data_IF_222375777794
#
_entry.id   IF_222375777794
#
_cell.length_a   1.000
_cell.length_b   1.000
_cell.length_c   1.000
_cell.angle_alpha   90.00
_cell.angle_beta   90.00
_cell.angle_gamma   90.00
#
_symmetry.space_group_name_H-M   'P 1'
#
loop_
_entity.id
_entity.type
_entity.pdbx_description
1 polymer ?
#
# COMPACT_ATOMS: atom_id res chain seq x y z
N UNK A 1 -4.02 -16.69 -4.89
CA UNK A 1 -3.42 -15.59 -5.55
C UNK A 1 -2.36 -14.78 -4.85
N UNK A 2 -1.48 -14.22 -4.96
CA UNK A 2 -0.66 -13.50 -4.38
C UNK A 2 0.33 -12.76 -5.25
N UNK A 3 1.23 -11.58 -4.27
CA UNK A 3 1.94 -10.67 -4.86
C UNK A 3 2.62 -10.57 -4.40
N UNK A 4 3.89 -9.94 -4.52
CA UNK A 4 5.14 -9.36 -3.45
C UNK A 4 6.04 -8.29 -4.42
N UNK A 5 5.50 -6.94 -4.30
CA UNK A 5 6.75 -6.14 -5.03
C UNK A 5 7.93 -5.50 -3.69
N UNK A 6 9.23 -4.93 -3.84
CA UNK A 6 9.57 -4.47 -3.09
C UNK A 6 10.29 -3.12 -3.83
N UNK A 7 10.88 -2.09 -3.15
CA UNK A 7 11.90 -1.16 -3.99
C UNK A 7 13.05 -0.77 -2.72
N UNK A 8 14.30 -0.35 -3.17
CA UNK A 8 14.75 0.35 -2.53
C UNK A 8 14.82 1.73 -2.47
N UNK A 9 14.89 2.82 -1.34
CA UNK A 9 14.55 4.04 -0.95
C UNK A 9 15.64 4.60 -0.57
N UNK A 10 16.53 5.76 -1.54
CA UNK A 10 17.10 6.22 -0.67
C UNK A 10 17.28 7.10 0.33
N UNK A 11 16.63 6.45 1.49
CA UNK A 11 16.46 7.71 2.62
C UNK A 11 16.24 6.68 4.07
N UNK A 12 16.45 7.08 5.04
CA UNK A 12 16.18 5.87 6.12
C UNK A 12 14.84 5.47 6.65
N UNK A 13 14.61 4.49 7.44
CA UNK A 13 13.30 3.51 7.35
C UNK A 13 13.01 4.10 7.98
N UNK A 14 13.01 5.34 9.08
CA UNK A 14 12.12 6.01 9.47
C UNK A 14 12.02 7.29 9.12
N UNK A 15 12.49 7.79 8.08
CA UNK A 15 12.21 9.01 7.30
C UNK A 15 10.55 8.43 6.41
N UNK A 16 10.90 7.12 5.82
CA UNK A 16 9.61 6.65 4.78
C UNK A 16 8.80 6.75 5.30
N UNK A 17 9.02 5.84 6.90
CA UNK A 17 7.84 5.58 7.91
C UNK A 17 6.82 6.81 7.91
N UNK A 18 7.60 7.64 8.25
CA UNK A 18 7.20 8.81 8.96
C UNK A 18 6.05 9.73 7.83
N UNK A 19 6.80 9.04 6.51
CA UNK A 19 5.51 9.87 5.18
C UNK A 19 4.68 8.87 4.78
N UNK A 20 4.65 7.71 4.54
CA UNK A 20 3.81 6.82 4.19
C UNK A 20 2.91 5.91 5.49
N UNK A 21 3.36 5.61 6.91
CA UNK A 21 2.98 5.07 7.66
C UNK A 21 1.29 5.23 8.27
N UNK A 22 1.12 6.78 8.14
CA UNK A 22 -0.24 6.81 8.59
C UNK A 22 -1.28 6.62 7.51
N UNK A 23 -2.20 5.59 8.17
CA UNK A 23 -3.26 4.70 7.57
C UNK A 23 -3.87 5.58 6.49
N UNK A 24 -4.28 7.20 7.12
CA UNK A 24 -4.69 7.74 6.40
C UNK A 24 -3.47 8.88 5.16
N UNK A 25 -2.13 8.45 4.91
CA UNK A 25 -1.41 9.17 4.13
C UNK A 25 -1.44 8.87 3.08
N UNK A 26 -2.26 8.07 1.99
CA UNK A 26 -1.99 7.63 0.74
C UNK A 26 -1.95 9.12 0.07
N UNK A 27 -2.39 9.89 0.16
CA UNK A 27 -2.87 11.30 -1.07
C UNK A 27 -1.23 11.94 -0.66
N UNK A 28 -0.53 11.64 0.52
CA UNK A 28 0.23 12.33 0.57
C UNK A 28 1.69 12.08 -0.24
N UNK A 29 1.57 10.22 -0.63
CA UNK A 29 2.70 10.00 -1.25
C UNK A 29 2.01 9.05 -2.91
N UNK A 30 0.82 8.80 -2.91
CA UNK A 30 0.28 8.26 -3.97
C UNK A 30 -0.86 8.65 -4.95
N UNK A 31 0.28 9.51 -5.76
CA UNK A 31 -1.12 10.78 -6.76
C UNK A 31 -2.44 9.84 -7.10
N UNK A 32 -2.12 8.53 -7.37
CA UNK A 32 -3.33 8.09 -7.92
C UNK A 32 -4.81 8.34 -6.83
N UNK A 33 -4.50 8.37 -5.97
CA UNK A 33 -5.23 8.38 -4.39
C UNK A 33 -5.26 9.85 -4.53
N UNK A 34 -5.98 10.82 -4.61
CA UNK A 34 -6.08 11.91 -3.91
C UNK A 34 -6.27 12.49 -3.18
N UNK A 35 -7.63 11.48 -2.03
CA UNK A 35 -8.25 11.45 -1.30
C UNK A 35 -8.10 10.27 -0.11
N UNK A 36 -8.46 10.61 1.08
CA UNK A 36 -8.59 9.75 1.82
C UNK A 36 -9.34 10.22 2.95
N UNK A 37 -10.10 9.61 3.53
CA UNK A 37 -11.12 9.72 4.55
C UNK A 37 -11.16 8.81 5.93
N UNK A 38 -10.94 9.19 7.16
CA UNK A 38 -10.84 7.55 8.00
C UNK A 38 -12.15 7.83 8.42
N UNK A 39 -12.42 6.72 9.18
CA UNK A 39 -13.97 6.63 10.00
C UNK A 39 -13.39 5.88 11.19
N UNK A 40 -14.33 5.44 11.74
CA UNK A 40 -13.99 4.10 12.99
C UNK A 40 -13.13 4.28 13.02
N UNK A 41 -12.88 5.55 14.18
CA UNK A 41 -12.01 5.72 14.95
C UNK A 41 -10.68 5.45 14.47
N UNK A 42 -10.18 6.03 12.79
CA UNK A 42 -9.46 5.93 12.21
C UNK A 42 -8.99 4.25 12.04
N UNK A 43 -10.33 3.19 11.95
CA UNK A 43 -9.51 2.02 11.69
C UNK A 43 -9.82 1.56 10.26
N UNK A 44 -11.20 2.84 9.35
CA UNK A 44 -11.25 2.55 8.01
C UNK A 44 -11.36 3.73 7.45
N UNK A 45 -10.67 3.57 5.80
CA UNK A 45 -10.27 4.94 5.41
C UNK A 45 -11.10 4.10 3.71
N UNK A 46 -11.98 5.53 3.29
CA UNK A 46 -12.55 5.90 2.47
C UNK A 46 -11.52 6.61 1.21
N UNK A 47 -10.81 5.37 0.49
CA UNK A 47 -9.90 6.22 -0.55
C UNK A 47 -10.87 6.85 -1.97
N UNK A 48 -10.84 7.84 -2.33
CA UNK A 48 -11.32 8.28 -4.01
C UNK A 48 -10.09 7.87 -4.67
N UNK A 49 -10.01 7.79 -5.85
CA UNK A 49 -9.29 7.54 -6.98
C UNK A 49 -9.12 8.19 -8.08
N UNK A 50 -8.02 8.32 -8.48
CA UNK A 50 -8.12 10.22 -9.96
C UNK A 50 -8.84 9.88 -10.83
N UNK A 51 -9.61 8.90 -11.00
CA UNK A 51 -10.82 8.25 -11.67
C UNK A 51 -12.03 9.03 -11.03
N UNK A 52 -12.37 9.25 -10.17
CA UNK A 52 -13.45 9.29 -9.05
C UNK A 52 -13.85 7.82 -8.60
N UNK A 53 -13.47 6.42 -8.80
CA UNK A 53 -14.14 5.64 -8.20
C UNK A 53 -13.62 5.88 -6.76
N UNK A 54 -14.08 4.26 -5.67
CA UNK A 54 -13.77 4.35 -4.26
C UNK A 54 -13.23 3.30 -3.71
N UNK A 55 -12.71 3.16 -3.39
CA UNK A 55 -12.06 1.91 -2.73
C UNK A 55 -12.47 2.27 -0.77
N UNK A 56 -12.77 1.23 -0.27
CA UNK A 56 -13.06 1.08 1.14
C UNK A 56 -12.33 0.01 1.62
N UNK A 57 -11.43 0.40 2.83
CA UNK A 57 -10.40 -0.43 3.36
C UNK A 57 -10.46 -0.57 4.69
N UNK A 58 -10.01 -1.72 5.66
CA UNK A 58 -10.08 -1.62 7.13
C UNK A 58 -8.69 -1.56 7.08
N UNK A 59 -8.21 -1.34 8.34
CA UNK A 59 -6.89 -1.45 9.35
C UNK A 59 -7.15 -2.52 9.38
N UNK A 60 -6.42 -3.94 9.59
CA UNK A 60 -6.14 -5.29 10.29
C UNK A 60 -5.30 -5.16 11.39
N UNK A 61 -4.16 -4.42 10.99
CA UNK A 61 -3.08 -4.96 11.99
C UNK A 61 -2.17 -3.32 11.60
N UNK A 62 -1.01 -2.57 13.02
CA UNK A 62 -0.77 -1.60 12.86
C UNK A 62 0.44 -2.27 13.82
N UNK A 63 1.69 -1.83 12.99
CA UNK A 63 2.91 -1.78 14.42
C UNK A 63 4.12 -0.67 13.68
N UNK A 64 4.12 0.23 14.88
CA UNK A 64 5.30 1.28 14.31
C UNK A 64 6.38 1.12 14.56
N UNK A 65 6.27 -0.01 15.67
CA UNK A 65 7.84 -0.53 15.90
C UNK A 65 8.56 -1.52 14.74
N UNK A 66 7.93 -2.04 13.93
CA UNK A 66 8.31 -2.65 13.14
C UNK A 66 8.09 -2.15 11.41
N UNK A 67 7.36 -0.78 11.81
CA UNK A 67 7.09 0.05 10.52
C UNK A 67 6.47 -0.72 8.97
N UNK A 68 5.24 -1.39 10.12
CA UNK A 68 4.46 -2.20 9.22
C UNK A 68 2.79 -2.13 9.45
N UNK A 69 1.73 -1.97 8.42
CA UNK A 69 0.15 -2.67 8.71
C UNK A 69 -0.08 -3.04 7.32
N UNK A 70 -1.29 -3.88 8.39
CA UNK A 70 -2.01 -4.54 7.18
C UNK A 70 -3.53 -4.07 6.97
N UNK A 71 -4.08 -4.13 5.62
CA UNK A 71 -5.53 -4.14 5.68
C UNK A 71 -5.87 -4.98 4.61
N UNK A 72 -7.49 -4.70 4.75
CA UNK A 72 -8.52 -5.42 3.55
C UNK A 72 -9.36 -4.77 3.13
N UNK A 73 -9.66 -4.84 2.06
CA UNK A 73 -10.58 -4.38 1.31
C UNK A 73 -11.91 -4.59 1.64
N UNK A 74 -13.15 -4.02 1.84
CA UNK A 74 -13.76 -3.95 1.98
C UNK A 74 -15.05 -3.70 1.25
N UNK A 75 -14.88 -2.83 0.41
CA UNK A 75 -15.59 -2.54 -1.36
C UNK A 75 -14.44 -1.43 -1.76
N UNK A 76 -14.25 -2.46 -3.52
CA UNK A 76 -13.40 -1.51 -4.24
C UNK A 76 -13.77 -2.65 -6.20
N UNK A 77 -13.54 -1.56 -7.14
CA UNK A 77 -14.42 -2.31 -8.39
C UNK A 77 -13.14 -3.08 -8.66
N UNK A 78 -12.24 -3.95 -7.81
CA UNK A 78 -11.07 -5.09 -8.40
C UNK A 78 -12.59 -6.14 -8.30
N UNK A 79 -11.50 -7.14 -9.30
CA UNK A 79 -12.06 -8.51 -9.15
C UNK A 79 -11.44 -10.00 -8.00
N UNK A 80 -11.61 -9.36 -6.97
CA UNK A 80 -10.82 -10.31 -5.84
C UNK A 80 -12.18 -10.38 -4.51
N UNK A 81 -11.91 -11.24 -3.82
CA UNK A 81 -12.42 -11.57 -2.63
C UNK A 81 -11.07 -11.49 -1.73
N UNK A 82 -11.88 -11.32 -0.53
CA UNK A 82 -10.87 -11.99 0.87
C UNK A 82 -9.44 -11.61 0.50
N UNK A 83 -9.15 -9.91 -0.13
CA UNK A 83 -8.25 -9.28 -0.27
C UNK A 83 -7.05 -8.64 1.41
N UNK A 84 -5.85 -9.28 1.72
CA UNK A 84 -5.53 -8.96 2.41
C UNK A 84 -4.16 -8.40 1.89
N UNK A 85 -3.77 -7.26 2.83
CA UNK A 85 -2.13 -6.82 2.08
C UNK A 85 -1.34 -6.34 3.51
N UNK A 86 -0.01 -6.28 3.35
CA UNK A 86 0.98 -5.24 4.32
C UNK A 86 1.71 -4.80 3.43
N UNK A 87 2.42 -3.32 4.28
CA UNK A 87 3.14 -2.55 3.73
C UNK A 87 4.32 -2.70 4.96
N UNK A 88 5.72 -3.24 4.15
CA UNK A 88 6.60 -2.89 5.33
C UNK A 88 7.73 -2.01 4.69
N UNK A 89 8.61 -1.41 6.00
CA UNK A 89 9.38 -0.54 5.49
C UNK A 89 10.78 -1.50 6.75
N UNK A 90 11.58 -1.73 5.87
CA UNK A 90 12.91 -2.28 6.48
C UNK A 90 14.39 -1.55 6.51
N UNK A 91 14.81 -1.70 7.46
CA UNK A 91 16.17 -1.36 7.61
C UNK A 91 17.20 -2.00 6.51
N UNK A 92 18.14 -1.48 6.17
CA UNK A 92 19.24 -2.49 5.24
C UNK A 92 20.80 -2.12 6.12
N UNK A 93 21.75 -2.51 5.44
CA UNK A 93 22.93 -2.69 6.37
C UNK A 93 23.11 -1.03 6.02
N UNK A 94 22.83 -0.18 5.19
CA UNK A 94 23.08 0.86 5.19
C UNK A 94 21.96 1.68 5.76
N UNK A 95 22.27 2.85 6.48
CA UNK A 95 21.52 3.31 7.75
C UNK A 95 20.63 4.26 6.68
N UNK A 96 20.87 4.97 5.56
CA UNK A 96 20.45 5.92 4.70
C UNK A 96 19.88 5.41 3.51
N UNK A 97 19.43 4.16 3.25
CA UNK A 97 18.71 3.11 2.58
C UNK A 97 17.60 2.04 3.42
N UNK A 98 16.67 2.21 2.90
CA UNK A 98 15.47 1.23 3.25
C UNK A 98 14.73 0.60 2.22
N UNK A 99 14.15 -0.80 2.58
CA UNK A 99 13.91 -1.50 1.35
C UNK A 99 12.28 -1.64 2.00
N UNK A 100 11.37 -1.34 1.01
CA UNK A 100 9.99 -1.00 1.12
C UNK A 100 9.41 -2.21 0.66
N UNK A 101 8.52 -3.48 1.40
CA UNK A 101 8.00 -4.20 0.53
C UNK A 101 6.30 -4.55 1.26
N UNK A 102 5.85 -4.10 -0.60
CA UNK A 102 4.07 -4.43 -0.34
C UNK A 102 3.91 -5.79 -0.59
N UNK A 103 3.39 -6.68 -0.20
CA UNK A 103 2.35 -7.86 0.21
C UNK A 103 1.01 -7.64 -0.23
N UNK A 104 0.37 -8.80 -1.07
CA UNK A 104 -0.95 -8.60 -1.14
C UNK A 104 -1.12 -9.84 -1.57
N UNK A 105 -2.07 -10.71 -0.56
CA UNK A 105 -3.07 -12.30 -1.45
C UNK A 105 -4.55 -12.03 -1.49
N UNK A 106 -4.87 -12.46 -2.05
CA UNK A 106 -6.41 -12.29 -2.60
C UNK A 106 -7.29 -13.66 -3.48
N UNK A 107 -8.35 -13.32 -3.35
CA UNK A 107 -8.95 -14.92 -4.12
C UNK A 107 -9.82 -14.27 -5.07
N UNK A 108 -9.07 -14.51 -6.65
CA UNK A 108 -9.75 -14.04 -7.72
C UNK A 108 -11.11 -14.71 -8.09
N UNK A 109 -12.18 -13.39 -8.64
CA UNK A 109 -13.61 -13.82 -8.88
C UNK A 109 -13.84 -13.95 -10.86
N UNK A 110 -14.24 -14.58 -11.35
CA UNK A 110 -14.11 -14.46 -13.03
C UNK A 110 -13.25 -14.09 -13.59
N UNK A 111 -11.85 -13.82 -13.16
CA UNK A 111 -10.52 -13.55 -13.65
C UNK A 111 -9.52 -14.94 -13.08
N UNK A 112 -8.30 -15.14 -14.20
CA UNK A 112 -7.37 -16.24 -13.67
C UNK A 112 -6.44 -15.42 -12.58
N UNK A 113 -5.75 -16.23 -11.75
CA UNK A 113 -4.85 -15.84 -10.77
C UNK A 113 -3.47 -15.16 -11.45
N UNK A 114 -3.38 -15.27 -12.50
CA UNK A 114 -2.51 -14.65 -13.42
C UNK A 114 -2.91 -13.49 -13.69
N UNK A 115 -4.28 -13.02 -14.04
CA UNK A 115 -4.76 -11.67 -14.40
C UNK A 115 -4.49 -10.67 -12.94
N UNK A 116 -5.59 -11.98 -11.76
CA UNK A 116 -5.25 -10.82 -10.69
C UNK A 116 -3.96 -10.68 -9.97
N UNK A 117 -2.89 -11.17 -10.01
CA UNK A 117 -1.41 -11.06 -9.75
C UNK A 117 -0.80 -10.07 -10.48
N UNK A 118 -0.96 -10.04 -11.71
CA UNK A 118 -0.79 -9.07 -12.68
C UNK A 118 -1.22 -7.57 -12.19
N UNK A 119 -2.66 -7.21 -12.16
CA UNK A 119 -3.20 -5.75 -11.72
C UNK A 119 -2.69 -5.96 -10.52
N UNK A 120 -2.68 -6.51 -9.00
CA UNK A 120 -2.14 -6.06 -7.79
C UNK A 120 -0.43 -5.60 -7.91
N UNK A 121 0.56 -6.60 -8.70
CA UNK A 121 1.77 -6.34 -8.91
C UNK A 121 1.73 -4.76 -9.90
N UNK A 122 1.20 -4.78 -10.73
CA UNK A 122 1.21 -3.45 -11.12
C UNK A 122 0.83 -1.82 -10.69
N UNK A 123 0.24 -1.97 -9.73
CA UNK A 123 -0.73 -1.13 -8.53
C UNK A 123 0.90 -1.21 -7.27
N UNK A 124 1.38 -2.52 -6.66
CA UNK A 124 2.30 -2.57 -5.96
C UNK A 124 3.38 -1.40 -6.52
N UNK A 125 4.07 -1.98 -7.91
CA UNK A 125 5.04 -1.29 -8.18
C UNK A 125 4.92 0.45 -8.75
N UNK A 126 3.83 0.37 -9.34
CA UNK A 126 3.59 1.93 -9.40
C UNK A 126 3.63 2.72 -8.11
N UNK A 127 2.51 2.30 -7.25
CA UNK A 127 2.65 2.81 -5.76
C UNK A 127 4.06 2.90 -5.31
N UNK A 128 5.18 2.06 -5.45
CA UNK A 128 6.24 2.15 -4.66
C UNK A 128 7.34 2.87 -5.22
N UNK A 129 7.05 3.47 -6.38
CA UNK A 129 7.60 3.93 -7.76
C UNK A 129 7.59 5.62 -7.17
N UNK A 130 6.18 5.62 -6.99
CA UNK A 130 5.47 7.21 -6.68
C UNK A 130 6.11 7.36 -4.81
N UNK A 131 6.11 6.70 -4.52
CA UNK A 131 6.51 6.69 -2.78
C UNK A 131 7.76 7.09 -2.95
N UNK A 132 8.78 6.02 -3.54
CA UNK A 132 10.52 6.19 -3.99
C UNK A 132 10.59 8.01 -4.48
N UNK A 133 9.73 8.42 -5.41
CA UNK A 133 9.77 9.75 -6.01
C UNK A 133 9.95 10.81 -5.20
N UNK A 134 9.34 10.94 -3.58
CA UNK A 134 9.49 11.60 -2.81
C UNK A 134 10.81 11.77 -2.01
N UNK A 135 11.73 10.84 -2.59
CA UNK A 135 13.01 10.68 -1.35
C UNK A 135 14.22 11.10 -2.74
N UNK A 136 14.32 10.99 -3.73
CA UNK A 136 15.10 11.24 -5.05
C UNK A 136 14.77 12.43 -5.64
N UNK A 137 15.84 13.12 -5.81
CA UNK A 137 15.96 14.98 -6.43
C UNK A 137 15.53 14.88 -8.00
#
# INVERSE_FOLDING_TARGET
AKTTVSIEIPASADAVWQLMGGFDALPDWLPFIPKSVVTEGGRVRSLTTSDGGTVVERLEAFDNRQRSYTYSIIQAPFPVVDYLSTITVHETADSQVSRVEWFGEFTPVNVTNEEAEALFTGIYRDGLKALKDNFVA
#
